data_IF_983109445891
#
_entry.id   IF_983109445891
#
_cell.length_a   1.000
_cell.length_b   1.000
_cell.length_c   1.000
_cell.angle_alpha   90.00
_cell.angle_beta   90.00
_cell.angle_gamma   90.00
#
_symmetry.space_group_name_H-M   'P 1'
#
loop_
_entity.id
_entity.type
_entity.pdbx_description
1 polymer ?
#
# COMPACT_ATOMS: atom_id res chain seq x y z
N UNK A 1 -2.40 -10.63 -6.42
CA UNK A 1 -1.71 -11.33 -5.20
C UNK A 1 -1.20 -12.54 -5.20
N UNK A 2 -1.61 -13.51 -7.37
CA UNK A 2 -0.53 -14.99 -6.73
C UNK A 2 0.98 -14.46 -7.29
N UNK A 3 1.09 -13.42 -8.10
CA UNK A 3 2.69 -12.80 -8.21
C UNK A 3 3.51 -12.64 -6.69
N UNK A 4 3.17 -12.33 -6.40
CA UNK A 4 3.77 -12.24 -4.92
C UNK A 4 4.30 -13.04 -3.75
N UNK A 5 2.44 -14.09 -3.50
CA UNK A 5 3.33 -15.18 -2.67
C UNK A 5 3.79 -16.14 -3.21
N UNK A 6 4.31 -16.40 -4.78
CA UNK A 6 5.06 -17.04 -5.43
C UNK A 6 6.31 -17.06 -5.78
N UNK A 7 6.77 -15.36 -5.70
CA UNK A 7 7.97 -14.72 -5.75
C UNK A 7 9.15 -14.78 -4.35
N UNK A 8 7.69 -14.67 -3.39
CA UNK A 8 8.11 -14.74 -2.03
C UNK A 8 7.95 -16.10 -0.97
N UNK A 9 7.61 -17.08 -1.82
CA UNK A 9 7.32 -18.39 -1.13
C UNK A 9 6.67 -18.26 0.16
N UNK A 10 4.88 -17.95 -0.20
CA UNK A 10 4.67 -17.63 1.23
C UNK A 10 4.17 -18.91 1.83
N UNK A 11 3.96 -19.46 2.60
CA UNK A 11 3.66 -20.11 3.48
C UNK A 11 2.15 -20.60 3.61
N UNK A 12 1.34 -21.71 4.13
CA UNK A 12 0.48 -21.40 4.75
C UNK A 12 0.14 -20.68 5.83
N UNK A 13 1.10 -20.99 6.56
CA UNK A 13 0.58 -20.25 7.88
C UNK A 13 0.78 -18.48 8.24
N UNK A 14 1.78 -18.27 6.85
CA UNK A 14 1.57 -16.65 6.73
C UNK A 14 0.92 -16.62 5.27
N UNK A 15 0.54 -17.17 4.92
CA UNK A 15 -0.86 -17.06 4.13
C UNK A 15 -2.48 -16.62 4.73
N UNK A 16 -2.43 -17.13 5.80
CA UNK A 16 -3.62 -17.01 6.70
C UNK A 16 -3.77 -15.59 7.42
N UNK A 17 -2.46 -15.60 7.67
CA UNK A 17 -2.17 -13.83 8.59
C UNK A 17 -1.69 -12.64 7.40
N UNK A 18 -1.69 -13.18 5.92
CA UNK A 18 -1.25 -12.11 5.21
C UNK A 18 -2.89 -11.65 4.84
N UNK A 19 -3.56 -12.75 5.00
CA UNK A 19 -5.25 -12.34 4.66
C UNK A 19 -5.87 -11.68 5.45
N UNK A 20 -5.67 -12.02 6.67
CA UNK A 20 -5.99 -11.56 7.70
C UNK A 20 -5.45 -9.59 7.82
N UNK A 21 -4.70 -9.24 7.49
CA UNK A 21 -4.09 -7.99 7.14
C UNK A 21 -4.83 -7.40 6.09
N UNK A 22 -4.94 -8.16 5.13
CA UNK A 22 -6.03 -7.67 3.70
C UNK A 22 -7.00 -7.32 4.12
N UNK A 23 -7.36 -8.40 4.93
CA UNK A 23 -9.19 -8.48 5.34
C UNK A 23 -9.04 -6.98 6.34
N UNK A 24 -8.06 -6.88 6.92
CA UNK A 24 -8.06 -5.52 8.07
C UNK A 24 -8.13 -4.13 7.28
N UNK A 25 -7.39 -4.17 6.23
CA UNK A 25 -6.87 -3.22 5.22
C UNK A 25 -8.60 -3.08 4.66
N UNK A 26 -8.84 -3.53 4.30
CA UNK A 26 -10.17 -3.25 3.45
C UNK A 26 -11.21 -2.84 4.57
N UNK A 27 -11.49 -3.27 5.44
CA UNK A 27 -12.20 -3.12 6.58
C UNK A 27 -11.95 -1.89 7.19
N UNK A 28 -11.03 -1.44 7.26
CA UNK A 28 -10.32 -0.16 7.82
C UNK A 28 -10.50 1.21 6.82
N UNK A 29 -10.18 0.84 5.46
CA UNK A 29 -10.58 1.39 4.51
C UNK A 29 -12.31 2.01 4.07
N UNK A 30 -13.06 0.57 4.57
CA UNK A 30 -14.85 0.85 4.38
C UNK A 30 -15.22 2.07 5.63
N UNK A 31 -14.73 1.70 6.69
CA UNK A 31 -14.65 2.25 8.12
C UNK A 31 -14.67 4.29 7.99
N UNK A 32 -13.69 4.37 7.01
CA UNK A 32 -12.83 5.92 6.33
C UNK A 32 -14.15 6.04 5.79
N UNK A 33 -14.56 5.15 4.24
CA UNK A 33 -15.16 5.64 3.61
C UNK A 33 -15.82 7.35 3.28
N UNK A 34 -16.78 6.91 4.21
CA UNK A 34 -17.98 8.82 4.34
C UNK A 34 -17.54 9.71 4.65
N UNK A 35 -15.65 9.82 5.07
CA UNK A 35 -14.84 10.86 5.21
C UNK A 35 -14.76 11.76 3.43
N UNK A 36 -14.61 10.40 2.71
CA UNK A 36 -14.37 11.23 1.57
C UNK A 36 -15.26 11.94 1.22
N UNK A 37 -16.59 12.39 1.26
CA UNK A 37 -17.31 12.85 0.97
C UNK A 37 -17.89 14.36 2.30
N UNK A 38 -17.08 14.28 3.50
CA UNK A 38 -17.56 15.26 4.50
C UNK A 38 -16.00 15.80 5.26
N UNK A 39 -15.09 14.99 4.95
CA UNK A 39 -13.39 16.14 4.81
C UNK A 39 -12.39 15.15 4.60
N UNK A 40 -12.50 15.50 3.15
CA UNK A 40 -11.54 14.11 2.05
C UNK A 40 -9.84 15.08 2.66
N UNK A 41 -9.29 15.87 3.36
CA UNK A 41 -8.14 15.73 4.14
C UNK A 41 -8.01 14.64 5.00
N UNK A 42 -8.58 14.52 5.91
CA UNK A 42 -8.48 13.53 7.09
C UNK A 42 -9.25 11.83 6.69
N UNK A 43 -9.87 12.17 5.06
CA UNK A 43 -9.63 10.67 4.52
C UNK A 43 -8.40 10.37 3.72
N UNK A 44 -8.04 11.47 3.29
CA UNK A 44 -6.57 11.02 2.41
C UNK A 44 -5.63 10.70 3.89
N UNK A 45 -5.54 11.41 4.68
CA UNK A 45 -4.32 11.05 5.80
C UNK A 45 -4.91 9.92 6.21
N UNK A 46 -6.22 9.40 6.51
CA UNK A 46 -6.31 7.89 7.22
C UNK A 46 -6.22 7.00 6.67
N UNK A 47 -6.20 6.93 4.89
CA UNK A 47 -6.02 6.59 3.79
C UNK A 47 -4.88 5.87 3.85
N UNK A 48 -3.90 6.87 3.87
CA UNK A 48 -2.79 7.03 3.72
C UNK A 48 -2.00 5.78 4.89
N UNK A 49 -2.83 6.31 6.25
CA UNK A 49 -2.40 5.44 7.33
C UNK A 49 -2.73 4.19 7.44
N UNK A 50 -3.81 3.83 6.81
CA UNK A 50 -4.06 2.53 6.73
C UNK A 50 -3.17 1.77 5.79
N UNK A 51 -2.94 2.20 4.63
CA UNK A 51 -2.01 1.58 3.08
C UNK A 51 -0.54 1.53 4.53
N UNK A 52 0.23 2.48 4.80
CA UNK A 52 1.32 2.47 5.80
C UNK A 52 1.44 1.01 7.07
N UNK A 53 0.51 1.39 7.53
CA UNK A 53 -0.11 -0.16 8.47
C UNK A 53 0.16 -0.78 7.92
N UNK A 54 -0.64 -1.70 6.75
CA UNK A 54 -1.29 -2.91 6.59
C UNK A 54 0.29 -3.52 5.59
N UNK A 55 1.41 -2.22 5.26
CA UNK A 55 2.98 -2.63 4.50
C UNK A 55 3.85 -2.55 5.75
N UNK A 56 3.25 -2.17 7.04
CA UNK A 56 4.14 -2.62 8.23
C UNK A 56 4.01 -3.90 8.57
N UNK A 57 2.82 -4.54 8.92
CA UNK A 57 1.95 -5.62 9.19
C UNK A 57 2.85 -6.70 8.39
N UNK A 58 2.57 -6.87 7.13
CA UNK A 58 3.58 -6.99 6.10
C UNK A 58 4.65 -7.79 6.14
N UNK A 59 5.38 -6.36 6.13
CA UNK A 59 7.00 -6.72 6.77
C UNK A 59 7.32 -7.38 7.51
N UNK A 60 6.86 -7.30 8.78
CA UNK A 60 6.43 -7.87 10.11
C UNK A 60 6.00 -9.74 9.95
N UNK A 61 5.76 -10.03 9.25
CA UNK A 61 5.05 -11.56 8.28
C UNK A 61 5.98 -12.33 7.66
N UNK A 62 7.64 -11.39 7.32
CA UNK A 62 8.00 -11.97 6.33
C UNK A 62 9.40 -12.35 6.82
N UNK A 63 9.61 -13.34 6.82
CA UNK A 63 11.48 -13.09 7.32
C UNK A 63 12.28 -12.54 6.94
N UNK A 64 13.47 -12.95 7.20
CA UNK A 64 14.86 -12.05 6.82
C UNK A 64 14.93 -11.70 5.26
N UNK A 65 14.87 -13.33 5.26
CA UNK A 65 15.27 -13.79 3.36
C UNK A 65 14.18 -12.98 2.68
N UNK A 66 13.20 -13.29 3.08
CA UNK A 66 11.34 -12.81 2.40
C UNK A 66 11.60 -11.45 2.43
N UNK A 67 12.12 -10.45 2.86
CA UNK A 67 12.50 -9.10 3.15
C UNK A 67 13.45 -8.51 2.03
N UNK A 68 14.63 -9.55 1.97
CA UNK A 68 15.28 -9.22 1.22
C UNK A 68 14.81 -8.77 -0.64
N UNK A 69 13.91 -10.02 -1.01
CA UNK A 69 12.97 -10.03 -2.01
C UNK A 69 12.18 -9.12 -2.05
N UNK A 70 11.61 -8.50 -0.65
CA UNK A 70 9.99 -7.71 -0.74
C UNK A 70 10.86 -6.39 -1.05
N UNK A 71 12.32 -6.04 -0.46
CA UNK A 71 12.80 -4.64 -0.97
C UNK A 71 13.27 -4.60 -2.19
N UNK A 72 13.19 -5.79 -2.81
CA UNK A 72 13.57 -5.74 -4.55
C UNK A 72 12.08 -5.27 -5.06
N UNK A 73 11.36 -5.82 -4.74
CA UNK A 73 9.90 -5.96 -5.02
C UNK A 73 9.42 -4.53 -5.13
N UNK A 74 9.36 -3.70 -3.93
CA UNK A 74 9.38 -2.64 -3.42
C UNK A 74 10.22 -1.82 -4.35
N UNK A 75 11.08 -2.18 -5.18
CA UNK A 75 12.40 -1.34 -5.17
C UNK A 75 11.73 -0.69 -6.69
N UNK A 76 10.74 -1.93 -7.46
CA UNK A 76 10.25 -1.64 -9.03
C UNK A 76 9.14 -1.18 -8.55
N UNK A 77 7.95 -1.33 -7.75
CA UNK A 77 7.03 -0.36 -7.11
C UNK A 77 7.21 1.26 -7.33
N UNK A 78 8.65 1.68 -6.29
CA UNK A 78 8.78 2.75 -6.27
C UNK A 78 9.22 3.54 -7.44
N UNK A 79 9.80 2.83 -8.03
CA UNK A 79 10.03 2.99 -9.77
C UNK A 79 8.92 3.50 -10.42
N UNK A 80 8.06 3.11 -10.27
CA UNK A 80 6.58 3.01 -11.01
C UNK A 80 5.60 3.69 -10.84
N UNK A 81 5.84 4.43 -8.98
CA UNK A 81 5.23 5.49 -8.27
C UNK A 81 5.61 6.57 -8.46
N UNK A 82 7.24 6.67 -8.86
CA UNK A 82 7.87 7.70 -9.39
C UNK A 82 7.64 8.18 -10.93
N UNK A 83 7.77 7.46 -11.67
CA UNK A 83 7.52 7.63 -12.77
C UNK A 83 5.87 8.77 -12.81
N UNK A 84 4.68 7.78 -12.27
CA UNK A 84 3.22 8.45 -11.77
C UNK A 84 3.13 9.86 -11.20
N UNK A 85 4.23 9.92 -10.06
CA UNK A 85 4.10 11.23 -9.61
C UNK A 85 4.72 12.22 -10.65
N UNK A 86 6.08 12.18 -11.21
CA UNK A 86 6.27 12.60 -12.40
C UNK A 86 5.19 13.48 -13.26
N UNK A 87 4.10 12.21 -13.70
CA UNK A 87 3.34 12.28 -14.67
C UNK A 87 2.62 13.52 -13.68
N UNK A 88 1.99 13.25 -12.67
CA UNK A 88 1.11 14.10 -11.87
C UNK A 88 2.25 15.05 -11.72
N UNK A 89 3.11 15.54 -11.55
CA UNK A 89 3.22 16.92 -11.53
C UNK A 89 3.24 17.66 -12.96
N UNK A 90 3.90 16.84 -13.92
CA UNK A 90 3.53 17.76 -15.39
C UNK A 90 2.12 17.79 -15.69
N UNK A 91 0.86 17.73 -14.91
CA UNK A 91 -0.73 17.88 -15.13
C UNK A 91 -0.97 18.44 -13.55
N UNK A 92 -0.21 19.25 -13.32
CA UNK A 92 -0.51 20.05 -11.93
C UNK A 92 -1.31 19.58 -11.07
N UNK A 93 -1.30 18.34 -10.68
CA UNK A 93 -1.55 17.44 -9.81
C UNK A 93 -1.31 18.08 -7.97
N UNK A 94 -2.31 17.98 -7.51
CA UNK A 94 -2.84 18.32 -6.10
C UNK A 94 -1.21 17.56 -5.27
N UNK A 95 -0.92 18.61 -3.75
CA UNK A 95 0.08 18.31 -3.19
C UNK A 95 -0.45 17.13 -2.45
N UNK A 96 -1.88 16.32 -2.40
CA UNK A 96 -2.75 15.39 -1.88
C UNK A 96 -2.15 13.75 -2.81
N UNK A 97 -2.29 14.17 -4.11
CA UNK A 97 -2.57 13.29 -5.30
C UNK A 97 -0.98 13.03 -5.10
N UNK A 98 0.00 13.45 -4.92
CA UNK A 98 1.38 13.11 -5.12
C UNK A 98 1.94 12.71 -3.73
N UNK A 99 1.37 12.90 -2.82
CA UNK A 99 1.30 12.21 -1.50
C UNK A 99 0.79 10.83 -1.62
N UNK A 100 -0.63 10.30 -2.50
CA UNK A 100 -1.21 9.06 -2.37
C UNK A 100 -0.50 8.43 -3.47
N UNK A 101 0.28 9.26 -4.50
CA UNK A 101 1.30 8.11 -5.12
C UNK A 101 2.13 7.58 -4.82
N UNK A 102 2.84 8.71 -3.66
CA UNK A 102 4.47 7.67 -2.80
C UNK A 102 3.79 6.50 -2.45
N UNK A 103 2.68 6.13 -1.95
CA UNK A 103 2.49 5.23 -1.24
C UNK A 103 1.76 4.26 -1.73
N UNK A 104 2.05 4.05 -3.66
CA UNK A 104 1.01 3.40 -4.44
C UNK A 104 -0.51 3.25 -4.54
N UNK A 105 -1.21 4.50 -3.50
CA UNK A 105 -2.69 4.31 -3.81
C UNK A 105 -2.79 5.27 -5.35
N UNK A 106 -3.88 4.39 -5.89
CA UNK A 106 -4.27 5.06 -6.90
C UNK A 106 -5.32 5.67 -6.93
N UNK A 107 -5.79 7.03 -7.78
CA UNK A 107 -6.68 7.58 -7.74
C UNK A 107 -8.14 7.09 -8.55
#
# INVERSE_FOLDING_TARGET
>A
MELFTKELKIEDSQRAKLSKIIIRKYSDLEAISELEKTDESAFRAKRRAVYSGAENSIKMLLSKEQQAHWKTYKAKARTENAKRIKSLRAENASKDDLLDAQYGINQ
#
